data_IF_901338793705
#
_entry.id   IF_901338793705
#
_cell.length_a   1.000
_cell.length_b   1.000
_cell.length_c   1.000
_cell.angle_alpha   90.00
_cell.angle_beta   90.00
_cell.angle_gamma   90.00
#
_symmetry.space_group_name_H-M   'P 1'
#
loop_
_entity.id
_entity.type
_entity.pdbx_description
1 polymer ?
#
# COMPACT_ATOMS: atom_id res chain seq x y z
N UNK A 1 -11.13 -20.23 11.98
CA UNK A 1 -11.13 -20.66 10.39
C UNK A 1 -10.49 -20.01 9.53
N UNK A 2 -10.02 -20.60 8.41
CA UNK A 2 -8.93 -20.31 7.18
C UNK A 2 -9.99 -19.91 5.97
N UNK A 3 -9.82 -19.43 5.62
CA UNK A 3 -10.06 -19.07 3.75
C UNK A 3 -10.00 -17.83 3.15
N UNK A 4 -10.29 -17.96 1.69
CA UNK A 4 -10.16 -16.57 1.34
C UNK A 4 -11.65 -15.23 0.74
N UNK A 5 -11.66 -14.86 0.48
CA UNK A 5 -12.86 -14.44 0.16
C UNK A 5 -12.51 -12.93 -0.47
N UNK A 6 -12.83 -12.96 -1.78
CA UNK A 6 -12.63 -11.69 -2.52
C UNK A 6 -14.16 -10.39 -2.90
N UNK A 7 -14.24 -9.78 -2.54
CA UNK A 7 -15.90 -8.26 -2.68
C UNK A 7 -15.11 -7.45 -3.27
N UNK A 8 -15.60 -6.92 -4.04
CA UNK A 8 -15.67 -5.69 -4.74
C UNK A 8 -16.95 -4.66 -4.73
N UNK A 9 -16.55 -3.47 -4.62
CA UNK A 9 -17.94 -2.51 -4.82
C UNK A 9 -17.75 -1.34 -6.11
N UNK A 10 -17.95 -1.90 -7.03
CA UNK A 10 -17.38 -1.23 -8.40
C UNK A 10 -15.78 -1.59 -8.36
N UNK A 11 -15.05 -0.18 -8.39
CA UNK A 11 -13.59 -0.37 -8.49
C UNK A 11 -13.15 -0.94 -7.22
N UNK A 12 -13.62 -0.30 -5.79
CA UNK A 12 -13.33 -0.60 -4.65
C UNK A 12 -12.90 -2.06 -4.03
N UNK A 13 -12.37 -3.27 -4.09
CA UNK A 13 -12.07 -4.24 -3.79
C UNK A 13 -11.24 -4.19 -2.17
N UNK A 14 -11.52 -5.58 -1.54
CA UNK A 14 -10.91 -6.23 -0.69
C UNK A 14 -10.53 -7.63 -0.52
N UNK A 15 -9.86 -7.72 -0.01
CA UNK A 15 -9.40 -9.12 -0.05
C UNK A 15 -9.12 -9.59 1.17
N UNK A 16 -9.62 -10.84 1.44
CA UNK A 16 -9.78 -11.09 3.32
C UNK A 16 -9.09 -12.44 3.22
N UNK A 17 -8.27 -12.86 4.21
CA UNK A 17 -7.44 -14.11 4.71
C UNK A 17 -7.80 -14.00 5.64
N UNK A 18 -8.62 -15.14 6.00
CA UNK A 18 -9.21 -15.63 6.95
C UNK A 18 -7.90 -16.45 7.89
N UNK A 19 -7.22 -15.39 9.32
CA UNK A 19 -6.16 -16.09 10.09
C UNK A 19 -6.95 -16.18 11.21
N UNK A 20 -7.89 -17.57 11.75
CA UNK A 20 -8.49 -17.90 12.62
C UNK A 20 -9.45 -16.82 13.55
N UNK A 21 -8.62 -16.21 14.37
CA UNK A 21 -9.49 -14.86 15.36
C UNK A 21 -9.08 -13.67 14.90
N UNK A 22 -8.07 -13.54 13.77
CA UNK A 22 -7.73 -12.21 13.59
C UNK A 22 -7.44 -12.01 11.80
N UNK A 23 -8.36 -11.60 11.14
CA UNK A 23 -8.45 -11.94 9.71
C UNK A 23 -7.97 -10.50 9.08
N UNK A 24 -6.92 -10.89 8.43
CA UNK A 24 -6.02 -9.96 7.13
C UNK A 24 -6.42 -9.37 6.52
N UNK A 25 -7.07 -8.29 6.06
CA UNK A 25 -8.15 -7.55 4.86
C UNK A 25 -6.96 -6.82 4.23
N UNK A 26 -6.55 -6.60 2.38
CA UNK A 26 -5.94 -6.06 1.97
C UNK A 26 -7.07 -5.14 1.32
N UNK A 27 -6.82 -4.17 0.87
CA UNK A 27 -7.76 -3.13 0.60
C UNK A 27 -6.97 -1.83 -0.34
N UNK A 28 -7.54 -2.44 -2.10
CA UNK A 28 -7.01 -1.89 -3.04
C UNK A 28 -8.14 -1.40 -3.94
N UNK A 29 -7.74 -1.17 -5.14
CA UNK A 29 -8.36 -0.26 -5.67
C UNK A 29 -8.06 -1.10 -7.64
N UNK A 30 -9.05 -1.74 -8.40
CA UNK A 30 -8.54 -2.39 -9.46
C UNK A 30 -8.64 -1.16 -10.50
N UNK A 31 -8.49 -0.19 -10.62
CA UNK A 31 -9.18 0.92 -11.95
C UNK A 31 -7.76 2.01 -11.49
N UNK A 32 -8.28 3.06 -10.27
CA UNK A 32 -7.40 4.30 -10.60
C UNK A 32 -6.08 3.95 -9.29
N UNK A 33 -6.04 2.98 -8.40
CA UNK A 33 -4.75 3.15 -7.22
C UNK A 33 -5.41 3.34 -5.96
N UNK A 34 -4.70 2.94 -5.18
CA UNK A 34 -4.93 3.15 -3.69
C UNK A 34 -3.88 3.98 -2.98
N UNK A 35 -4.28 4.47 -2.37
CA UNK A 35 -3.20 5.56 -0.77
C UNK A 35 -3.53 5.79 0.25
N UNK A 36 -3.12 6.30 0.81
CA UNK A 36 -3.76 6.51 2.08
C UNK A 36 -5.11 6.96 2.64
N UNK A 37 -5.25 6.00 3.31
CA UNK A 37 -6.81 6.30 4.19
C UNK A 37 -7.42 6.66 5.34
N UNK A 38 -8.19 7.96 5.38
CA UNK A 38 -8.15 8.40 6.79
C UNK A 38 -8.35 7.42 7.83
N UNK A 39 -7.44 7.73 9.48
CA UNK A 39 -7.38 6.25 10.48
C UNK A 39 -8.97 6.24 10.88
N UNK A 40 -9.78 7.24 10.78
CA UNK A 40 -10.65 6.86 11.51
C UNK A 40 -11.43 5.06 11.07
N UNK A 41 -11.24 4.91 8.99
CA UNK A 41 -11.54 3.49 8.79
C UNK A 41 -10.87 2.39 9.38
N UNK A 42 -9.74 2.30 9.98
CA UNK A 42 -9.37 1.57 10.29
C UNK A 42 -10.21 1.21 11.71
N UNK A 43 -9.90 2.52 12.71
CA UNK A 43 -11.03 1.92 13.83
C UNK A 43 -11.95 1.80 13.64
N UNK A 44 -12.54 2.21 12.53
CA UNK A 44 -14.26 1.42 12.37
C UNK A 44 -14.28 -0.45 11.92
N UNK A 45 -13.34 -0.26 11.15
CA UNK A 45 -13.29 -1.76 10.59
C UNK A 45 -12.77 -2.93 11.94
N UNK A 46 -11.77 -2.49 12.78
CA UNK A 46 -11.45 -2.96 13.30
C UNK A 46 -12.47 -3.07 14.76
N UNK A 47 -12.98 -1.62 15.22
CA UNK A 47 -14.50 -2.16 15.92
C UNK A 47 -15.15 -3.03 15.24
N UNK A 48 -15.84 -2.87 14.23
CA UNK A 48 -16.61 -4.08 13.81
C UNK A 48 -16.27 -5.45 13.74
N UNK A 49 -14.78 -5.66 13.60
CA UNK A 49 -14.54 -7.32 13.75
C UNK A 49 -14.86 -7.24 15.38
N UNK A 50 -14.29 -6.76 16.03
CA UNK A 50 -14.36 -6.92 17.25
C UNK A 50 -15.95 -7.18 18.07
N UNK A 51 -16.80 -6.22 17.76
CA UNK A 51 -18.26 -6.48 17.90
C UNK A 51 -19.04 -7.79 17.07
N UNK A 52 -18.34 -8.34 16.40
CA UNK A 52 -18.77 -9.99 15.42
C UNK A 52 -17.64 -11.21 15.98
N UNK A 53 -17.03 -10.62 17.34
CA UNK A 53 -15.83 -12.04 17.80
C UNK A 53 -14.85 -12.19 17.25
N UNK A 54 -14.42 -11.15 16.72
CA UNK A 54 -12.69 -11.35 16.54
C UNK A 54 -11.95 -11.14 17.41
N UNK A 55 -10.71 -11.11 17.63
CA UNK A 55 -9.56 -10.50 18.66
C UNK A 55 -9.39 -9.68 17.96
N UNK A 56 -8.96 -9.57 16.89
CA UNK A 56 -8.61 -8.07 16.11
C UNK A 56 -9.03 -8.39 14.70
N UNK A 57 -8.50 -7.01 14.42
CA UNK A 57 -8.69 -6.97 12.52
C UNK A 57 -6.62 -6.43 11.83
N UNK A 58 -6.17 -6.88 11.12
CA UNK A 58 -4.82 -6.63 10.06
C UNK A 58 -5.38 -6.25 9.04
N UNK A 59 -5.31 -4.76 9.23
CA UNK A 59 -6.20 -3.89 7.71
C UNK A 59 -4.43 -3.48 6.88
N UNK A 60 -4.28 -4.14 5.42
CA UNK A 60 -3.42 -3.39 4.70
C UNK A 60 -4.18 -2.86 3.81
N UNK A 61 -3.48 -1.54 3.63
CA UNK A 61 -3.36 -0.56 2.50
C UNK A 61 -2.43 -0.92 1.54
N UNK A 62 -3.11 -1.52 -0.03
CA UNK A 62 -2.24 -1.93 -0.96
C UNK A 62 -0.94 -0.90 -1.03
N UNK A 63 -1.00 0.12 -1.26
CA UNK A 63 -0.35 1.05 -2.39
C UNK A 63 0.48 0.71 -3.36
N UNK A 64 -0.66 -0.66 -3.66
CA UNK A 64 -0.16 -1.40 -5.25
C UNK A 64 -0.43 -0.98 -6.70
N UNK A 65 -0.85 0.39 -6.67
CA UNK A 65 -0.64 1.32 -7.72
C UNK A 65 -1.12 2.85 -7.40
N UNK A 66 0.05 3.67 -7.67
CA UNK A 66 -0.07 4.94 -7.50
C UNK A 66 -1.82 5.60 -7.97
N UNK A 67 -2.72 6.16 -7.11
CA UNK A 67 -3.60 6.93 -7.99
C UNK A 67 -3.81 7.77 -9.26
N UNK A 68 -3.93 7.82 -10.40
CA UNK A 68 -3.96 8.74 -11.30
C UNK A 68 -4.93 9.62 -11.54
N UNK A 69 -6.08 9.29 -11.34
CA UNK A 69 -7.12 10.42 -11.02
C UNK A 69 -7.39 10.68 -9.16
N UNK A 70 -7.86 12.02 -9.10
CA UNK A 70 -8.42 12.57 -7.85
C UNK A 70 -9.00 11.58 -7.34
N UNK A 71 -9.11 11.02 -5.56
CA UNK A 71 -10.32 10.04 -5.01
C UNK A 71 -11.17 10.58 -4.36
N UNK A 72 -11.74 10.10 -4.62
CA UNK A 72 -13.75 10.13 -3.83
C UNK A 72 -13.07 9.44 -2.54
N UNK A 73 -12.38 10.17 -1.25
CA UNK A 73 -11.70 9.07 0.07
C UNK A 73 -13.22 8.83 0.55
N UNK A 74 -14.38 9.76 0.31
CA UNK A 74 -15.71 9.30 1.50
C UNK A 74 -16.44 8.27 0.64
N UNK A 75 -16.31 8.06 -0.68
CA UNK A 75 -17.02 7.39 -1.53
C UNK A 75 -15.75 6.11 -1.21
N UNK A 76 -15.10 5.79 -1.58
CA UNK A 76 -14.27 4.87 -1.41
C UNK A 76 -13.84 4.16 0.36
N UNK A 77 -13.95 4.77 1.30
CA UNK A 77 -14.64 4.47 2.85
C UNK A 77 -16.09 3.72 3.16
N UNK A 78 -16.82 4.40 2.66
CA UNK A 78 -18.38 3.99 2.70
C UNK A 78 -18.26 2.83 1.50
N UNK A 79 -17.16 2.66 0.68
CA UNK A 79 -17.66 1.23 -0.28
C UNK A 79 -16.56 0.43 0.70
N UNK A 80 -15.52 0.21 1.50
CA UNK A 80 -15.24 -0.47 1.99
C UNK A 80 -15.58 -1.29 3.46
N UNK A 81 -16.44 -0.20 4.10
CA UNK A 81 -17.39 -0.51 5.12
C UNK A 81 -18.64 -1.34 4.85
N UNK A 82 -19.12 -0.75 3.81
CA UNK A 82 -20.47 -1.67 3.50
C UNK A 82 -19.85 -2.87 3.31
N UNK A 83 -19.12 -3.15 2.30
CA UNK A 83 -18.32 -4.53 2.19
C UNK A 83 -18.14 -5.34 3.34
N UNK A 84 -17.31 -4.79 3.89
CA UNK A 84 -16.86 -5.10 5.43
C UNK A 84 -17.97 -5.86 6.37
N UNK A 85 -18.78 -5.07 6.63
CA UNK A 85 -19.64 -5.27 7.42
C UNK A 85 -20.66 -6.67 6.63
N UNK A 86 -21.17 -6.50 5.18
CA UNK A 86 -21.86 -7.49 4.72
C UNK A 86 -20.98 -8.81 4.74
N UNK A 87 -19.59 -8.65 4.91
CA UNK A 87 -18.69 -10.07 5.08
C UNK A 87 -18.81 -10.55 6.33
N UNK A 88 -18.57 -9.55 7.53
CA UNK A 88 -19.06 -10.02 9.33
C UNK A 88 -20.03 -10.67 9.49
N UNK A 89 -20.87 -10.40 8.57
CA UNK A 89 -22.69 -10.55 9.35
C UNK A 89 -22.85 -12.06 8.55
N UNK A 90 -22.12 -12.23 7.46
CA UNK A 90 -21.98 -13.76 7.52
C UNK A 90 -20.86 -14.71 8.00
N UNK A 91 -19.87 -14.25 8.77
CA UNK A 91 -19.05 -14.92 9.28
C UNK A 91 -19.87 -15.59 10.21
N UNK A 92 -20.30 -15.10 11.27
CA UNK A 92 -21.35 -15.09 12.77
C UNK A 92 -21.69 -16.40 12.49
N UNK A 93 -22.32 -16.56 11.17
CA UNK A 93 -23.06 -17.52 11.05
C UNK A 93 -22.41 -19.13 10.71
N UNK A 94 -21.08 -19.05 10.38
CA UNK A 94 -20.38 -20.53 10.23
C UNK A 94 -20.31 -21.60 11.44
N UNK A 95 -20.90 -22.60 10.99
CA UNK A 95 -20.22 -23.35 12.53
C UNK A 95 -18.83 -24.08 12.39
N UNK A 96 -18.19 -24.01 13.52
CA UNK A 96 -16.53 -23.98 13.29
C UNK A 96 -15.97 -25.28 13.77
N UNK A 97 -16.80 -26.15 12.86
CA UNK A 97 -16.65 -27.70 13.12
C UNK A 97 -15.34 -28.39 12.63
N UNK A 98 -14.71 -27.27 11.72
CA UNK A 98 -13.56 -28.08 10.86
C UNK A 98 -12.29 -27.07 11.35
N UNK A 99 -11.07 -27.34 12.23
CA UNK A 99 -10.24 -26.41 11.83
C UNK A 99 -9.43 -26.85 10.97
N UNK A 100 -9.44 -26.40 9.59
CA UNK A 100 -8.89 -26.78 8.72
C UNK A 100 -7.20 -26.12 9.28
N UNK A 101 -6.28 -26.79 8.27
CA UNK A 101 -4.93 -26.11 7.99
C UNK A 101 -4.44 -25.05 7.06
N UNK A 102 -4.34 -23.88 7.48
CA UNK A 102 -3.47 -23.34 6.92
C UNK A 102 -1.83 -23.52 6.74
N UNK A 103 -1.04 -23.10 5.98
CA UNK A 103 -0.07 -23.88 5.19
C UNK A 103 0.16 -21.98 5.12
N UNK A 104 1.53 -21.76 5.36
CA UNK A 104 2.79 -20.36 5.08
C UNK A 104 3.29 -20.83 4.60
N UNK A 105 4.14 -19.86 3.65
CA UNK A 105 5.26 -20.19 3.29
C UNK A 105 5.93 -18.73 2.61
N UNK A 106 7.30 -18.61 3.18
CA UNK A 106 7.98 -17.42 3.29
C UNK A 106 9.17 -17.05 2.81
N UNK A 107 9.15 -15.90 1.93
CA UNK A 107 10.95 -15.78 1.36
C UNK A 107 11.04 -14.20 1.46
N UNK A 108 12.75 -14.12 1.55
CA UNK A 108 13.04 -12.84 1.75
C UNK A 108 14.63 -13.12 0.99
N UNK A 109 14.26 -12.49 -0.56
CA UNK A 109 15.35 -12.68 -1.46
C UNK A 109 15.74 -10.90 -1.38
N UNK A 110 17.01 -10.97 -1.29
CA UNK A 110 18.54 -9.61 -1.65
C UNK A 110 19.03 -9.85 -2.43
N UNK A 111 18.68 -8.80 -3.04
CA UNK A 111 19.24 -8.48 -5.14
C UNK A 111 20.29 -7.77 -4.84
N UNK A 112 21.65 -7.41 -4.68
CA UNK A 112 22.78 -6.49 -4.72
C UNK A 112 22.30 -5.37 -5.89
N UNK A 113 21.67 -6.19 -7.40
CA UNK A 113 21.59 -5.41 -8.40
C UNK A 113 20.49 -4.04 -8.43
N UNK A 114 19.69 -4.38 -7.10
CA UNK A 114 18.43 -3.34 -6.73
C UNK A 114 18.85 -2.22 -5.75
N UNK A 115 20.43 -2.52 -5.43
CA UNK A 115 20.63 -1.35 -4.65
C UNK A 115 20.78 0.15 -5.17
N UNK A 116 20.71 0.48 -6.59
CA UNK A 116 21.05 1.20 -7.23
C UNK A 116 19.22 2.05 -7.73
N UNK A 117 18.28 1.39 -7.42
CA UNK A 117 16.93 1.54 -8.23
C UNK A 117 16.65 2.59 -7.51
N UNK A 118 16.41 3.54 -8.51
CA UNK A 118 16.05 4.96 -7.89
C UNK A 118 14.68 4.68 -7.56
N UNK A 119 13.63 4.14 -7.84
CA UNK A 119 12.06 3.24 -7.15
C UNK A 119 12.38 2.46 -5.92
N UNK A 120 13.56 1.87 -5.46
CA UNK A 120 13.41 0.92 -4.67
C UNK A 120 13.98 1.47 -3.19
N UNK A 121 13.17 1.33 -2.07
CA UNK A 121 14.17 1.97 -0.78
C UNK A 121 14.97 1.00 -0.23
N UNK A 122 15.14 -0.30 -0.73
CA UNK A 122 15.47 -1.69 -0.16
C UNK A 122 15.74 -2.78 -1.71
N UNK A 123 17.04 -3.43 -1.30
CA UNK A 123 17.27 -4.74 -2.42
C UNK A 123 16.81 -5.84 -2.27
N UNK A 124 15.70 -5.66 -1.37
CA UNK A 124 15.10 -7.44 -0.71
C UNK A 124 13.68 -7.05 -1.30
N UNK A 125 13.37 -8.45 -1.87
CA UNK A 125 11.98 -8.87 -2.11
C UNK A 125 11.32 -9.54 -0.90
N UNK A 126 10.17 -9.17 -0.34
CA UNK A 126 9.42 -10.46 0.53
C UNK A 126 8.27 -10.69 -0.36
N UNK A 127 8.34 -12.22 0.13
CA UNK A 127 6.67 -12.87 -0.66
C UNK A 127 6.28 -13.67 0.28
N UNK A 128 4.74 -13.85 0.69
CA UNK A 128 3.66 -14.43 1.66
C UNK A 128 2.93 -15.14 0.28
N UNK A 129 3.09 -16.82 0.55
CA UNK A 129 2.23 -17.27 0.27
C UNK A 129 1.03 -17.71 1.28
N UNK A 130 -0.02 -17.72 1.41
CA UNK A 130 -1.03 -18.70 1.95
C UNK A 130 -1.89 -19.82 1.08
N UNK A 131 -1.93 -20.98 1.70
CA UNK A 131 -2.04 -22.20 1.23
C UNK A 131 -3.43 -22.70 1.69
N UNK A 132 -4.20 -22.60 1.03
CA UNK A 132 -5.84 -22.85 1.79
C UNK A 132 -6.40 -23.85 0.49
N UNK A 133 -6.83 -25.07 1.28
CA UNK A 133 -6.81 -26.41 0.55
C UNK A 133 -6.40 -26.47 -0.97
N UNK A 134 -4.96 -26.24 -1.00
CA UNK A 134 -4.44 -25.90 -2.40
C UNK A 134 -4.77 -24.89 -3.49
N UNK A 135 -5.18 -23.43 -2.98
CA UNK A 135 -5.41 -22.37 -2.78
C UNK A 135 -4.83 -21.92 -2.63
N UNK A 136 -3.75 -20.77 -3.71
CA UNK A 136 -2.96 -20.39 -3.58
C UNK A 136 -2.80 -18.79 -2.90
N UNK A 137 -2.57 -18.18 -2.49
CA UNK A 137 -2.68 -16.20 -1.93
C UNK A 137 -1.26 -15.70 -1.98
N UNK A 138 -1.23 -15.05 -2.55
CA UNK A 138 0.45 -14.44 -2.60
C UNK A 138 0.13 -13.19 -2.29
N UNK A 139 1.27 -12.20 -1.50
CA UNK A 139 1.27 -10.95 -1.47
C UNK A 139 2.88 -10.72 -1.73
N UNK A 140 3.32 -10.05 -2.23
CA UNK A 140 4.63 -9.33 -2.53
C UNK A 140 5.14 -8.15 -1.80
N UNK A 141 6.38 -7.74 -1.21
CA UNK A 141 6.46 -6.80 -0.01
C UNK A 141 7.76 -5.96 -1.02
N UNK A 142 7.25 -5.02 -1.98
CA UNK A 142 8.75 -4.17 -1.80
C UNK A 142 9.01 -3.05 -0.75
N UNK A 143 10.02 -2.44 -0.70
CA UNK A 143 10.13 -1.38 0.30
C UNK A 143 10.42 -0.41 -1.09
N UNK A 144 9.32 0.91 -0.62
CA UNK A 144 9.43 1.83 -1.65
C UNK A 144 8.11 2.78 -1.54
N UNK A 145 7.91 3.75 -2.42
CA UNK A 145 6.94 4.55 -2.66
C UNK A 145 5.48 3.40 -3.17
N UNK A 146 4.02 4.21 -3.59
CA UNK A 146 3.34 3.38 -4.42
C UNK A 146 3.60 2.67 -5.41
N UNK A 147 3.43 1.40 -6.21
CA UNK A 147 3.52 1.11 -7.47
C UNK A 147 3.09 2.10 -8.82
N UNK A 148 3.53 1.68 -10.09
CA UNK A 148 3.07 2.08 -10.70
C UNK A 148 2.32 0.89 -11.19
N UNK A 149 0.84 1.62 -11.70
CA UNK A 149 -0.09 0.50 -12.30
C UNK A 149 0.34 -0.90 -13.68
N UNK A 150 0.99 -0.07 -14.73
CA UNK A 150 1.43 -0.94 -15.19
C UNK A 150 2.34 -2.15 -14.90
N UNK A 151 3.12 -1.77 -13.54
CA UNK A 151 4.11 -2.91 -13.00
C UNK A 151 3.32 -4.09 -12.37
N UNK A 152 2.48 -3.43 -11.42
CA UNK A 152 1.54 -4.25 -10.60
C UNK A 152 1.14 -4.70 -11.60
N UNK A 153 0.41 -4.69 -12.92
CA UNK A 153 -0.03 -5.27 -13.54
C UNK A 153 0.49 -7.02 -14.26
N UNK A 154 2.08 -6.29 -14.62
CA UNK A 154 2.77 -7.25 -15.10
C UNK A 154 3.24 -8.12 -14.00
N UNK A 155 3.62 -7.83 -12.91
CA UNK A 155 3.96 -8.68 -11.85
C UNK A 155 2.89 -9.50 -11.32
N UNK A 156 1.85 -8.94 -11.41
CA UNK A 156 0.76 -10.15 -10.96
C UNK A 156 0.23 -11.08 -12.21
N UNK A 157 0.62 -10.89 -13.36
CA UNK A 157 0.13 -11.53 -14.33
C UNK A 157 1.10 -12.57 -14.29
N UNK A 158 2.73 -11.88 -14.09
CA UNK A 158 3.85 -13.25 -13.92
C UNK A 158 3.79 -14.18 -13.21
N UNK A 159 3.29 -13.85 -11.89
CA UNK A 159 2.83 -14.57 -10.62
C UNK A 159 1.72 -15.33 -10.96
N UNK A 160 0.80 -15.32 -11.35
CA UNK A 160 -0.45 -15.98 -11.37
C UNK A 160 0.48 -17.29 -12.80
N UNK A 161 0.77 -16.87 -13.50
CA UNK A 161 1.79 -17.84 -14.42
C UNK A 161 2.21 -18.95 -13.98
N UNK A 162 2.88 -18.98 -12.36
CA UNK A 162 3.48 -19.49 -12.24
C UNK A 162 2.72 -21.14 -11.70
N UNK A 163 1.98 -21.15 -11.12
CA UNK A 163 0.97 -22.02 -10.99
C UNK A 163 -0.69 -22.11 -10.87
N UNK A 164 -1.08 -22.76 -11.23
CA UNK A 164 -2.88 -22.60 -11.89
C UNK A 164 -3.66 -22.26 -10.53
N UNK A 165 -3.38 -22.76 -9.62
CA UNK A 165 -4.07 -22.41 -8.03
C UNK A 165 -3.70 -21.31 -7.38
N UNK A 166 -3.39 -20.25 -7.82
CA UNK A 166 -3.39 -19.36 -8.14
C UNK A 166 -4.60 -18.35 -7.85
N UNK A 167 -5.20 -18.06 -6.74
CA UNK A 167 -6.64 -17.36 -6.62
C UNK A 167 -6.43 -16.01 -6.58
N UNK A 168 -5.27 -15.59 -5.87
CA UNK A 168 -4.74 -13.98 -5.90
C UNK A 168 -3.47 -13.87 -5.62
N UNK A 169 -3.02 -12.93 -6.00
CA UNK A 169 -1.60 -12.26 -6.22
C UNK A 169 -1.84 -11.17 -6.02
N UNK A 170 -1.31 -10.40 -4.93
CA UNK A 170 -0.66 -8.74 -5.38
C UNK A 170 0.61 -8.23 -4.62
N UNK A 171 0.86 -7.23 -5.01
CA UNK A 171 2.05 -5.96 -4.66
C UNK A 171 1.40 -5.79 -3.78
N UNK A 172 2.13 -5.55 -2.57
CA UNK A 172 2.42 -3.94 -1.76
C UNK A 172 3.30 -3.80 -1.44
N UNK A 173 3.41 -2.15 -1.00
CA UNK A 173 4.56 -1.23 -0.89
C UNK A 173 4.23 -1.11 0.47
N UNK A 174 5.61 -0.44 1.17
CA UNK A 174 5.91 0.14 2.52
C UNK A 174 5.65 1.26 2.49
N UNK A 175 5.31 2.55 0.98
CA UNK A 175 5.17 4.00 1.13
C UNK A 175 6.13 4.40 1.54
N UNK A 176 7.05 4.02 1.62
CA UNK A 176 8.60 4.87 1.75
C UNK A 176 9.12 5.86 0.85
N UNK A 177 8.77 6.83 1.14
CA UNK A 177 9.44 8.29 0.72
C UNK A 177 10.53 8.74 0.40
N UNK A 178 11.80 7.76 1.08
CA UNK A 178 13.05 7.98 1.32
C UNK A 178 13.70 8.82 0.10
N UNK A 179 13.23 7.80 -1.40
CA UNK A 179 13.72 7.86 -2.63
C UNK A 179 12.89 9.58 -3.71
N UNK A 180 11.51 9.69 -3.06
CA UNK A 180 11.07 10.65 -3.28
C UNK A 180 11.21 12.37 -3.24
N UNK A 181 11.51 12.98 -4.43
CA UNK A 181 12.10 14.14 -4.11
C UNK A 181 13.85 14.47 -4.07
N UNK A 182 14.12 13.12 -4.66
CA UNK A 182 15.76 13.56 -4.45
C UNK A 182 16.40 13.61 -5.54
N UNK A 183 15.34 13.17 -6.46
CA UNK A 183 16.07 13.77 -8.44
C UNK A 183 15.80 14.91 -8.50
N UNK A 184 16.43 16.23 -9.13
CA UNK A 184 15.68 17.22 -9.28
C UNK A 184 15.00 17.20 -10.91
N UNK A 185 13.88 17.30 -10.09
CA UNK A 185 12.58 17.12 -11.14
C UNK A 185 11.94 16.64 -10.95
N UNK A 186 12.17 14.84 -10.56
CA UNK A 186 10.50 14.33 -10.15
C UNK A 186 10.64 13.90 -8.72
N UNK A 187 9.43 14.74 -8.59
CA UNK A 187 8.51 14.44 -6.99
C UNK A 187 8.53 13.16 -6.71
N UNK A 188 7.66 12.59 -7.40
CA UNK A 188 7.26 11.42 -7.19
C UNK A 188 7.65 10.08 -7.72
N UNK A 189 8.36 9.30 -7.38
CA UNK A 189 8.94 7.94 -7.98
C UNK A 189 8.24 6.23 -7.54
N UNK A 190 7.36 6.29 -8.25
CA UNK A 190 6.52 4.55 -8.04
C UNK A 190 7.42 3.60 -8.34
N UNK A 191 7.31 3.01 -7.41
CA UNK A 191 8.35 1.46 -7.82
C UNK A 191 7.51 0.88 -8.94
N UNK A 192 8.79 0.21 -10.10
CA UNK A 192 8.56 -0.47 -11.16
C UNK A 192 8.66 0.46 -12.36
N UNK A 193 9.00 1.83 -12.30
CA UNK A 193 9.37 3.04 -13.30
C UNK A 193 10.45 2.79 -13.89
N UNK A 194 11.68 2.71 -13.02
CA UNK A 194 12.91 2.60 -12.90
C UNK A 194 13.43 1.52 -14.00
N UNK A 195 14.86 1.34 -14.63
CA UNK A 195 15.80 1.16 -15.23
C UNK A 195 15.48 -0.50 -15.20
N UNK A 196 15.63 -0.83 -13.82
CA UNK A 196 15.49 -1.87 -13.01
C UNK A 196 14.16 -2.43 -13.09
N UNK A 197 12.88 -2.26 -13.58
CA UNK A 197 11.86 -2.88 -13.70
C UNK A 197 11.94 -4.42 -13.99
N UNK A 198 12.36 -4.72 -14.79
CA UNK A 198 13.00 -5.92 -15.35
C UNK A 198 13.51 -7.06 -14.16
N UNK A 199 14.92 -6.64 -13.35
CA UNK A 199 15.34 -7.13 -12.56
C UNK A 199 14.87 -7.28 -11.05
N UNK A 200 13.42 -6.30 -11.01
CA UNK A 200 12.36 -6.38 -9.81
C UNK A 200 11.99 -7.71 -10.26
N UNK A 201 11.26 -7.54 -11.60
CA UNK A 201 10.37 -9.03 -11.73
C UNK A 201 11.32 -9.92 -11.56
N UNK A 202 12.14 -10.41 -12.26
CA UNK A 202 12.60 -11.48 -11.96
C UNK A 202 13.14 -11.84 -10.38
N UNK A 203 13.50 -11.19 -9.52
CA UNK A 203 13.67 -11.09 -8.07
C UNK A 203 12.51 -11.21 -7.46
N UNK A 204 11.27 -10.96 -7.68
CA UNK A 204 10.02 -11.19 -7.74
C UNK A 204 9.59 -12.61 -7.60
N UNK A 205 10.04 -12.89 -9.34
CA UNK A 205 9.09 -14.82 -9.61
C UNK A 205 10.48 -15.58 -8.70
N UNK A 206 11.42 -15.39 -8.50
CA UNK A 206 12.31 -15.99 -7.29
C UNK A 206 11.91 -16.12 -6.01
N UNK A 207 11.87 -14.83 -5.54
CA UNK A 207 11.39 -14.95 -3.83
C UNK A 207 9.86 -15.53 -3.95
N UNK A 208 9.10 -15.23 -4.76
CA UNK A 208 7.38 -16.53 -4.32
C UNK A 208 7.69 -17.33 -4.83
N UNK A 209 8.51 -18.09 -5.94
CA UNK A 209 9.16 -19.70 -6.47
C UNK A 209 9.40 -20.13 -4.55
N UNK A 210 10.18 -19.69 -4.17
CA UNK A 210 11.47 -19.51 -2.83
C UNK A 210 10.03 -19.66 -1.97
N UNK A 211 8.82 -18.95 -1.74
CA UNK A 211 7.72 -18.74 -0.93
C UNK A 211 6.70 -20.04 -1.15
N UNK A 212 6.54 -20.43 -2.40
CA UNK A 212 5.90 -21.94 -2.87
C UNK A 212 6.64 -23.07 -2.48
N UNK A 213 8.02 -23.28 -2.32
CA UNK A 213 8.48 -24.03 -2.01
C UNK A 213 8.84 -24.48 -0.46
N UNK A 214 8.21 -23.28 0.16
CA UNK A 214 8.76 -23.35 1.58
C UNK A 214 7.79 -23.38 2.58
N UNK A 215 5.98 -23.95 1.79
CA UNK A 215 4.96 -24.32 2.46
C UNK A 215 4.78 -25.06 3.38
N UNK A 216 4.47 -24.92 4.51
CA UNK A 216 4.39 -25.30 5.98
C UNK A 216 3.26 -25.12 6.55
N UNK A 217 2.41 -26.16 7.53
CA UNK A 217 1.73 -26.14 8.27
C UNK A 217 2.26 -25.35 9.25
N UNK A 218 1.21 -24.19 9.44
CA UNK A 218 1.66 -22.99 10.52
C UNK A 218 0.94 -22.53 11.70
N UNK A 219 1.25 -22.66 12.58
CA UNK A 219 0.32 -21.64 13.50
C UNK A 219 0.01 -20.80 13.35
N UNK A 220 -0.42 -19.44 13.46
CA UNK A 220 -0.49 -17.87 13.63
C UNK A 220 -1.25 -17.55 14.93
N UNK A 221 0.35 -16.74 15.39
CA UNK A 221 0.09 -15.71 16.85
C UNK A 221 -0.17 -14.13 16.35
N UNK A 222 -0.88 -13.87 16.80
CA UNK A 222 -1.02 -12.30 16.52
C UNK A 222 -0.74 -11.56 18.37
N UNK A 223 -0.18 -10.58 18.03
CA UNK A 223 -0.33 -9.53 19.14
C UNK A 223 -0.05 -8.46 18.92
N UNK A 224 -0.41 -7.06 19.73
CA UNK A 224 -0.89 -6.07 19.20
C UNK A 224 0.65 -5.66 20.05
N UNK A 225 0.99 -4.77 19.98
CA UNK A 225 1.92 -3.39 20.86
C UNK A 225 1.45 -2.22 20.09
N UNK A 226 1.03 -1.66 21.09
CA UNK A 226 0.41 -0.19 21.29
C UNK A 226 2.00 0.63 21.22
N UNK A 227 2.81 1.47 20.64
CA UNK A 227 3.57 2.49 20.15
C UNK A 227 3.16 3.96 20.87
N UNK A 228 3.38 4.80 21.99
CA UNK A 228 2.83 6.30 21.71
C UNK A 228 4.23 6.76 21.18
N UNK A 229 3.86 7.42 20.52
CA UNK A 229 5.00 8.36 19.27
C UNK A 229 4.40 9.76 19.53
N UNK A 230 5.82 10.23 19.56
CA UNK A 230 4.94 11.89 19.40
C UNK A 230 5.29 12.19 17.93
N UNK A 231 4.08 12.70 17.21
CA UNK A 231 4.46 13.23 15.71
C UNK A 231 3.86 14.74 16.03
N UNK A 232 3.80 15.48 15.06
CA UNK A 232 3.57 16.77 14.66
C UNK A 232 1.78 16.80 14.87
N UNK A 233 1.13 15.79 14.91
CA UNK A 233 -0.79 15.58 15.39
C UNK A 233 -1.05 16.17 13.75
N UNK A 234 -2.31 17.00 14.37
CA UNK A 234 -3.12 17.40 13.42
C UNK A 234 -3.05 19.33 13.80
N UNK A 235 -2.49 19.28 14.85
CA UNK A 235 -2.14 20.59 14.96
C UNK A 235 -1.30 20.97 14.30
N UNK A 236 0.04 20.37 14.24
CA UNK A 236 1.48 20.56 13.69
C UNK A 236 1.07 20.44 12.06
N UNK A 237 0.32 19.79 11.50
CA UNK A 237 -0.29 19.65 9.99
C UNK A 237 -0.86 20.49 9.92
N UNK A 238 -1.81 20.86 10.87
CA UNK A 238 -2.88 21.76 10.30
C UNK A 238 -1.87 23.60 9.86
N UNK A 239 -0.77 23.45 11.21
CA UNK A 239 0.33 24.35 11.19
C UNK A 239 1.24 24.65 9.93
N UNK A 240 1.49 23.43 9.13
CA UNK A 240 2.29 23.36 8.17
C UNK A 240 1.13 23.55 6.68
N UNK A 241 0.13 22.91 6.94
CA UNK A 241 -0.74 23.58 5.73
C UNK A 241 -1.12 25.10 5.72
N UNK A 242 -1.21 26.10 6.65
CA UNK A 242 -1.28 27.46 6.70
C UNK A 242 -0.02 27.96 6.31
N UNK A 243 0.98 27.40 6.76
CA UNK A 243 2.57 28.13 5.81
C UNK A 243 2.47 27.82 4.56
N UNK A 244 2.20 26.72 4.18
CA UNK A 244 1.96 26.49 2.53
C UNK A 244 1.04 26.85 2.15
N UNK A 245 -0.15 27.69 2.47
CA UNK A 245 -1.09 28.46 1.94
C UNK A 245 -0.36 29.79 2.05
N UNK A 246 0.41 30.35 2.89
CA UNK A 246 0.86 31.57 2.71
C UNK A 246 1.94 31.92 1.55
N UNK A 247 2.67 30.87 1.95
CA UNK A 247 3.38 30.42 0.62
C UNK A 247 3.24 30.41 -0.40
N UNK A 248 2.35 30.58 -1.14
CA UNK A 248 1.69 30.63 -2.09
C UNK A 248 0.85 32.17 -2.67
N UNK A 249 1.20 32.74 -1.74
CA UNK A 249 1.07 34.57 -1.45
C UNK A 249 2.11 35.21 -1.80
N UNK A 250 3.34 34.36 -0.73
CA UNK A 250 4.32 35.32 -0.37
C UNK A 250 5.12 35.13 -1.62
N UNK A 251 5.40 34.17 -1.89
CA UNK A 251 6.08 33.61 -3.46
C UNK A 251 6.55 34.85 -4.42
N UNK A 252 4.90 34.82 -5.43
CA UNK A 252 4.54 35.53 -6.23
C UNK A 252 5.03 37.29 -5.84
N UNK A 253 4.85 37.58 -4.87
CA UNK A 253 5.27 39.30 -4.03
C UNK A 253 6.64 39.31 -3.59
N UNK A 254 7.29 38.29 -3.24
CA UNK A 254 8.82 38.10 -3.71
C UNK A 254 8.99 38.14 -4.68
N UNK A 255 8.62 37.52 -6.27
CA UNK A 255 9.13 37.64 -7.38
C UNK A 255 8.60 38.91 -7.89
N UNK A 256 7.76 39.44 -7.78
CA UNK A 256 7.37 41.16 -7.91
C UNK A 256 8.25 41.65 -7.45
N UNK A 257 8.65 42.19 -6.22
CA UNK A 257 9.17 42.84 -5.67
C UNK A 257 11.13 42.71 -6.42
N UNK A 258 11.19 41.45 -6.61
CA UNK A 258 12.67 41.36 -7.09
C UNK A 258 13.11 41.98 -8.57
N UNK A 259 11.94 42.02 -8.89
CA UNK A 259 11.28 42.20 -10.86
C UNK A 259 11.39 43.54 -10.65
N UNK A 260 10.66 43.88 -9.46
CA UNK A 260 10.61 46.29 -9.48
C UNK A 260 11.49 46.68 -9.11
N UNK A 261 12.28 46.06 -8.09
CA UNK A 261 13.88 46.23 -8.15
C UNK A 261 14.55 46.43 -9.18
N UNK A 262 14.71 45.13 -9.97
CA UNK A 262 15.73 45.82 -11.02
C UNK A 262 14.79 46.74 -12.15
N UNK A 263 13.90 46.65 -12.44
CA UNK A 263 13.27 47.93 -13.60
C UNK A 263 13.92 49.32 -12.63
N UNK A 264 13.60 49.45 -11.33
CA UNK A 264 13.26 51.07 -10.99
C UNK A 264 14.78 50.80 -11.14
N UNK A 265 15.74 50.24 -11.01
CA UNK A 265 17.34 50.80 -11.46
C UNK A 265 17.68 50.62 -12.53
N UNK A 266 17.11 49.59 -13.51
CA UNK A 266 17.25 50.13 -14.53
C UNK A 266 16.74 51.66 -15.59
N UNK A 267 15.60 51.87 -14.52
CA UNK A 267 14.70 53.20 -14.90
C UNK A 267 15.98 54.59 -14.26
N UNK A 268 16.76 54.30 -13.57
CA UNK A 268 17.41 55.00 -12.66
C UNK A 268 18.49 55.41 -13.67
N UNK A 269 19.23 54.25 -14.24
CA UNK A 269 20.29 54.21 -14.99
C UNK A 269 20.06 54.68 -16.49
N UNK A 270 18.89 55.14 -16.88
CA UNK A 270 18.79 55.91 -18.30
C UNK A 270 18.44 57.19 -18.42
N UNK A 271 17.78 58.04 -16.78
CA UNK A 271 17.61 59.01 -16.14
C UNK A 271 18.91 59.96 -15.95
N UNK A 272 19.92 59.31 -15.66
CA UNK A 272 21.25 59.39 -15.48
C UNK A 272 22.43 59.01 -16.96
#
# INVERSE_FOLDING_TARGET
MYGFEKLCDKQYCKYFIELDKVPLIILYNLTNGIDDLPSYLNELLENTAKKAGFEDLLVIEAHNAKPEVERNIEEECRSYIKMFRNYVSKVRRRDVKNRDVLKIGLSEIENPKLNDCVDLCSNIVNAIVFDYYGKFSIIVVYDGNNAAKSFKDEVENEIKKLHKDIVFATIVTTDNHEKTGSLGGKIYVPVGVSACRNEIIKTTITAVKKALSSLTKSKIVFRRIDVLAKTLGYQGLSFLKSIAEDLRFIVPLLFILNISSFLVSFLIAFIY
#
